data_IF_460410526206
#
_entry.id   IF_460410526206
#
_cell.length_a   1.000
_cell.length_b   1.000
_cell.length_c   1.000
_cell.angle_alpha   90.00
_cell.angle_beta   90.00
_cell.angle_gamma   90.00
#
_symmetry.space_group_name_H-M   'P 1'
#
loop_
_entity.id
_entity.type
_entity.pdbx_description
1 polymer ?
#
# COMPACT_ATOMS: atom_id res chain seq x y z
N UNK A 1 2.49 -12.06 79.36
CA UNK A 1 3.50 -12.68 77.98
C UNK A 1 2.39 -11.95 76.86
N UNK A 2 2.88 -10.83 76.61
CA UNK A 2 2.49 -9.71 75.01
C UNK A 2 3.73 -9.22 74.35
N UNK A 3 3.59 -9.81 73.06
CA UNK A 3 4.95 -9.28 72.41
C UNK A 3 3.76 -8.27 71.59
N UNK A 4 5.01 -6.76 71.50
CA UNK A 4 4.34 -5.78 70.34
C UNK A 4 5.52 -6.27 69.65
N UNK A 5 5.01 -6.25 68.24
CA UNK A 5 5.10 -6.64 66.42
C UNK A 5 5.29 -5.17 66.30
N UNK A 6 6.72 -4.77 65.70
CA UNK A 6 7.36 -3.88 65.17
C UNK A 6 7.20 -4.28 63.44
N UNK A 7 6.04 -3.11 62.93
CA UNK A 7 6.10 -3.14 61.12
C UNK A 7 7.14 -2.16 60.67
N UNK A 8 7.89 -2.74 59.71
CA UNK A 8 8.89 -1.49 59.16
C UNK A 8 7.96 -1.52 57.71
N UNK A 9 7.90 0.08 57.49
CA UNK A 9 7.03 0.26 56.10
C UNK A 9 8.46 0.30 55.48
N UNK A 10 8.96 -0.44 54.36
CA UNK A 10 9.77 -0.25 53.22
C UNK A 10 8.74 0.49 52.19
N UNK A 11 9.58 1.87 51.63
CA UNK A 11 9.27 2.65 51.04
C UNK A 11 10.19 2.13 49.52
N UNK A 12 8.64 1.64 48.61
CA UNK A 12 9.13 1.20 47.17
C UNK A 12 9.23 2.50 46.01
N UNK A 13 10.72 2.93 45.65
CA UNK A 13 10.49 4.49 45.02
C UNK A 13 10.35 3.37 43.93
N UNK A 14 9.27 3.96 42.98
CA UNK A 14 8.67 3.42 41.63
C UNK A 14 9.97 4.60 40.80
N UNK A 15 11.27 4.39 40.28
CA UNK A 15 11.44 4.85 39.22
C UNK A 15 11.11 5.23 37.82
N UNK A 16 9.89 5.42 37.62
CA UNK A 16 9.58 5.87 36.56
C UNK A 16 10.41 6.68 35.23
N UNK A 17 11.08 6.36 34.92
CA UNK A 17 11.63 6.78 33.71
C UNK A 17 10.75 7.29 32.80
N UNK A 18 11.05 8.58 32.01
CA UNK A 18 10.03 8.84 30.99
C UNK A 18 9.61 7.71 29.61
N UNK A 19 9.26 6.78 29.58
CA UNK A 19 9.64 6.15 28.28
C UNK A 19 9.49 7.12 27.25
N UNK A 20 10.62 6.73 26.38
CA UNK A 20 10.98 7.61 24.93
C UNK A 20 10.20 7.39 23.89
N UNK A 21 9.44 7.88 23.76
CA UNK A 21 8.18 7.51 22.49
C UNK A 21 8.75 7.74 21.35
N UNK A 22 9.42 6.79 20.63
CA UNK A 22 10.05 6.69 19.19
C UNK A 22 9.05 6.94 18.27
N UNK A 23 9.18 8.35 18.14
CA UNK A 23 8.33 8.52 16.81
C UNK A 23 8.29 7.72 15.41
N UNK A 24 7.11 6.87 15.04
CA UNK A 24 6.87 6.31 13.95
C UNK A 24 7.27 7.09 12.46
N UNK A 25 8.38 6.49 12.30
CA UNK A 25 8.94 6.88 10.80
C UNK A 25 8.05 7.79 9.69
N UNK A 26 8.07 8.81 9.16
CA UNK A 26 7.18 9.82 8.54
C UNK A 26 7.26 8.76 7.17
N UNK A 27 6.16 8.83 6.75
CA UNK A 27 5.53 8.19 5.28
C UNK A 27 6.66 8.02 4.02
N UNK A 28 7.35 9.44 4.36
CA UNK A 28 8.32 10.36 3.19
C UNK A 28 9.72 8.88 3.39
N UNK A 29 9.74 8.42 4.64
CA UNK A 29 11.59 8.16 4.85
C UNK A 29 11.33 6.39 4.13
N UNK A 30 9.83 6.03 3.99
CA UNK A 30 9.09 4.96 3.30
C UNK A 30 8.99 4.93 1.63
N UNK A 31 9.22 5.98 1.42
CA UNK A 31 9.48 5.67 -0.65
C UNK A 31 10.63 4.93 -1.18
N UNK A 32 10.42 4.34 -2.29
CA UNK A 32 10.98 3.14 -2.57
C UNK A 32 12.45 4.15 -3.90
N UNK A 33 13.63 4.23 -3.18
CA UNK A 33 14.36 4.86 -3.83
C UNK A 33 14.75 3.93 -5.29
N UNK A 34 15.46 4.81 -6.24
CA UNK A 34 16.38 4.31 -7.07
C UNK A 34 16.69 2.69 -7.12
N UNK A 35 17.37 2.41 -6.59
CA UNK A 35 17.60 0.76 -5.75
C UNK A 35 16.68 -0.30 -5.51
N UNK A 36 15.63 0.12 -5.02
CA UNK A 36 14.48 -0.44 -4.84
C UNK A 36 13.89 -0.73 -5.88
N UNK A 37 13.83 -0.77 -6.91
CA UNK A 37 12.97 -0.79 -8.22
C UNK A 37 13.99 -1.77 -8.79
N UNK A 38 13.10 -2.74 -9.50
CA UNK A 38 13.62 -3.53 -10.40
C UNK A 38 15.17 -2.92 -11.13
N UNK A 39 15.48 -3.76 -11.80
CA UNK A 39 17.47 -3.25 -11.88
C UNK A 39 17.06 -3.40 -13.52
N UNK A 40 18.05 -1.75 -13.72
CA UNK A 40 17.57 -1.19 -15.16
C UNK A 40 16.31 -0.44 -15.32
N UNK A 41 15.59 -0.04 -14.04
CA UNK A 41 14.64 0.88 -14.10
C UNK A 41 15.57 2.09 -13.51
N UNK A 42 15.02 3.29 -13.98
CA UNK A 42 15.13 4.74 -14.01
C UNK A 42 13.67 5.48 -13.64
N UNK A 43 14.34 5.96 -11.98
CA UNK A 43 13.39 6.49 -11.05
C UNK A 43 12.89 7.90 -11.82
N UNK A 44 11.73 7.77 -11.75
CA UNK A 44 10.39 8.76 -12.70
C UNK A 44 10.26 9.66 -11.89
N UNK A 45 9.66 9.56 -10.56
CA UNK A 45 8.93 10.68 -9.65
C UNK A 45 8.90 9.99 -7.80
N UNK A 46 9.35 10.57 -6.54
CA UNK A 46 8.80 10.70 -5.99
C UNK A 46 7.77 11.89 -5.23
N UNK A 47 6.34 11.73 -4.45
CA UNK A 47 5.59 12.43 -3.89
C UNK A 47 5.23 12.24 -2.74
N UNK A 48 4.94 13.07 -2.19
CA UNK A 48 4.03 13.06 -1.15
C UNK A 48 1.85 13.44 -0.83
N UNK A 49 1.20 13.30 -0.66
CA UNK A 49 -0.06 13.39 -0.78
C UNK A 49 -0.48 13.08 0.89
N UNK A 50 -1.21 14.56 1.14
CA UNK A 50 -2.10 14.53 2.54
C UNK A 50 -3.60 14.73 1.59
N UNK A 51 -4.53 13.56 2.29
CA UNK A 51 -5.60 13.26 1.35
C UNK A 51 -6.48 14.50 2.09
N UNK A 52 -6.84 15.10 1.51
CA UNK A 52 -8.22 16.09 1.94
C UNK A 52 -9.68 15.63 1.71
N UNK A 53 -10.64 15.95 1.75
CA UNK A 53 -11.96 15.89 1.43
C UNK A 53 -12.03 15.83 -0.05
N UNK A 54 -12.09 14.78 -0.44
CA UNK A 54 -12.41 14.07 -1.78
C UNK A 54 -13.79 14.34 -2.16
N UNK A 55 -14.50 15.32 -3.23
CA UNK A 55 -15.85 14.89 -3.26
C UNK A 55 -16.16 14.46 -4.40
N UNK A 56 -15.56 13.36 -4.38
CA UNK A 56 -15.17 12.51 -5.88
C UNK A 56 -16.70 11.71 -6.26
N UNK A 57 -17.51 12.37 -7.21
CA UNK A 57 -18.42 11.04 -7.67
C UNK A 57 -17.39 11.02 -9.12
N UNK A 58 -17.83 9.32 -8.67
CA UNK A 58 -16.23 8.71 -9.75
C UNK A 58 -17.72 8.79 -11.06
N UNK A 59 -17.29 8.79 -12.01
CA UNK A 59 -17.81 8.11 -13.50
C UNK A 59 -18.28 6.58 -13.33
N UNK A 60 -19.37 6.06 -12.68
CA UNK A 60 -19.32 4.83 -12.05
C UNK A 60 -20.73 4.52 -11.83
N UNK A 61 -21.59 3.15 -11.86
CA UNK A 61 -22.46 2.95 -11.44
C UNK A 61 -22.67 3.41 -9.62
N UNK A 62 -23.63 3.30 -8.85
CA UNK A 62 -24.11 3.27 -7.50
C UNK A 62 -22.78 2.26 -6.49
N UNK A 63 -22.49 1.25 -7.14
CA UNK A 63 -21.56 0.77 -6.34
C UNK A 63 -20.73 1.08 -6.41
N UNK A 64 -19.45 1.68 -7.62
CA UNK A 64 -18.40 2.23 -7.82
C UNK A 64 -18.57 3.46 -6.97
N UNK A 65 -19.33 4.21 -7.20
CA UNK A 65 -19.28 5.51 -6.65
C UNK A 65 -18.96 5.24 -4.79
N UNK A 66 -20.13 4.32 -4.11
CA UNK A 66 -20.19 4.06 -2.96
C UNK A 66 -18.86 3.35 -2.49
N UNK A 67 -18.12 2.69 -3.08
CA UNK A 67 -16.54 1.99 -3.17
C UNK A 67 -15.49 3.42 -3.11
N UNK A 68 -15.42 4.03 -3.59
CA UNK A 68 -14.58 5.50 -4.07
C UNK A 68 -14.77 6.33 -2.63
N UNK A 69 -16.48 6.73 -2.34
CA UNK A 69 -16.77 7.56 -0.92
C UNK A 69 -16.30 6.48 0.19
N UNK A 70 -16.21 5.32 0.37
CA UNK A 70 -15.43 4.38 1.70
C UNK A 70 -13.94 4.49 1.68
N UNK A 71 -13.66 4.49 0.40
CA UNK A 71 -11.78 4.75 0.48
C UNK A 71 -11.16 6.27 0.75
N UNK A 72 -12.33 7.09 0.24
CA UNK A 72 -11.80 8.11 0.52
C UNK A 72 -12.15 9.18 2.06
N UNK A 73 -13.31 8.31 2.62
CA UNK A 73 -13.71 8.29 4.22
C UNK A 73 -12.30 7.43 4.74
N UNK A 74 -11.68 6.27 4.32
CA UNK A 74 -10.90 5.70 4.90
C UNK A 74 -9.30 6.72 5.16
N UNK A 75 -9.28 6.99 3.75
CA UNK A 75 -7.63 7.81 3.86
C UNK A 75 -7.88 9.54 4.39
N UNK A 76 -8.89 9.54 4.46
CA UNK A 76 -9.55 11.20 5.03
C UNK A 76 -8.77 12.05 6.18
N UNK A 77 -7.47 12.70 5.96
CA UNK A 77 -6.48 13.72 6.72
C UNK A 77 -5.41 12.76 6.69
N UNK A 78 -4.83 11.32 6.11
CA UNK A 78 -3.78 10.72 5.78
C UNK A 78 -2.73 11.05 5.21
N UNK A 79 -1.61 10.98 5.93
CA UNK A 79 -0.36 11.02 4.25
C UNK A 79 0.03 10.10 4.13
N UNK A 80 0.45 9.96 2.78
CA UNK A 80 0.65 9.65 2.03
C UNK A 80 2.32 9.79 1.80
N UNK A 81 3.05 9.13 0.97
CA UNK A 81 4.20 8.79 0.28
C UNK A 81 4.40 7.91 -0.40
N UNK A 82 5.02 8.10 -1.74
CA UNK A 82 5.02 7.53 -3.02
C UNK A 82 5.94 7.71 -4.09
N UNK A 83 6.61 6.43 -4.70
CA UNK A 83 7.69 6.42 -6.04
C UNK A 83 7.51 5.89 -6.77
N UNK A 84 7.59 6.78 -8.18
CA UNK A 84 7.76 5.58 -9.26
C UNK A 84 8.85 5.47 -10.00
N UNK A 85 9.18 4.50 -10.62
CA UNK A 85 10.47 4.14 -11.58
C UNK A 85 9.71 3.17 -13.06
N UNK A 86 10.54 3.71 -14.24
CA UNK A 86 10.19 3.10 -15.71
C UNK A 86 11.15 2.43 -16.08
N UNK A 87 11.24 0.95 -16.31
CA UNK A 87 11.65 0.10 -17.04
C UNK A 87 11.06 -0.03 -18.45
N UNK A 88 11.79 0.21 -19.99
CA UNK A 88 11.52 0.37 -20.90
C UNK A 88 9.77 0.64 -20.58
N UNK A 89 8.92 -0.37 -21.42
CA UNK A 89 7.74 0.05 -21.58
C UNK A 89 7.22 -0.07 -20.32
N UNK A 90 7.24 -0.15 -19.22
CA UNK A 90 6.36 -0.92 -17.90
C UNK A 90 7.00 0.49 -16.83
N UNK A 91 6.12 0.75 -16.39
CA UNK A 91 5.93 1.84 -14.92
C UNK A 91 5.58 0.83 -13.69
N UNK A 92 6.40 1.15 -12.63
CA UNK A 92 6.20 0.86 -11.05
C UNK A 92 5.89 1.64 -10.24
N UNK A 93 4.81 1.72 -9.34
CA UNK A 93 4.12 2.57 -8.47
C UNK A 93 4.31 1.79 -7.58
N UNK A 94 4.81 2.71 -5.95
CA UNK A 94 4.22 2.39 -4.64
C UNK A 94 4.35 3.85 -3.75
N UNK A 95 2.97 3.19 -2.89
CA UNK A 95 2.49 4.31 -2.09
C UNK A 95 2.64 3.66 -0.80
N UNK A 96 2.90 4.26 0.43
CA UNK A 96 2.62 3.97 1.52
C UNK A 96 1.56 5.12 2.29
N UNK A 97 0.80 4.61 2.89
CA UNK A 97 -0.34 5.72 3.71
C UNK A 97 -0.08 5.28 5.33
N UNK A 98 -0.34 6.12 5.91
CA UNK A 98 -0.13 6.61 7.44
C UNK A 98 -1.69 5.54 8.44
N UNK A 99 -2.10 5.02 7.28
CA UNK A 99 -3.54 4.50 8.17
C UNK A 99 -3.99 2.79 7.14
N UNK A 100 -4.14 2.28 7.42
CA UNK A 100 -5.68 1.03 6.80
C UNK A 100 -5.74 1.59 6.06
N UNK A 101 -6.28 0.80 4.91
CA UNK A 101 -6.98 1.54 3.79
C UNK A 101 -7.04 -0.05 2.81
N UNK A 102 -6.08 -1.06 2.92
CA UNK A 102 -6.02 -1.94 1.73
C UNK A 102 -7.56 -2.61 1.42
N UNK A 103 -8.28 -2.60 2.47
CA UNK A 103 -9.70 -3.42 2.18
C UNK A 103 -10.58 -2.65 1.34
N UNK A 104 -10.85 -1.44 1.44
CA UNK A 104 -11.35 -0.08 0.44
C UNK A 104 -10.73 -0.09 -0.31
N UNK A 105 -9.92 0.01 -0.62
CA UNK A 105 -8.76 -0.23 -1.89
C UNK A 105 -9.37 -1.32 -3.09
N UNK A 106 -9.22 -2.34 -2.47
CA UNK A 106 -9.75 -3.07 -3.04
C UNK A 106 -11.28 -3.47 -3.51
N UNK A 107 -11.89 -3.13 -2.42
CA UNK A 107 -13.08 -3.08 -2.77
C UNK A 107 -13.50 -2.10 -4.08
N UNK A 108 -12.95 -0.94 -4.05
CA UNK A 108 -13.06 0.58 -5.22
C UNK A 108 -12.50 -0.47 -6.33
N UNK A 109 -11.20 -0.83 -6.41
CA UNK A 109 -10.88 -1.81 -7.51
C UNK A 109 -11.79 -3.02 -8.36
N UNK A 110 -12.91 -3.32 -7.00
CA UNK A 110 -13.59 -4.73 -7.85
C UNK A 110 -14.93 -4.41 -8.06
N UNK A 111 -15.53 -2.75 -7.77
CA UNK A 111 -16.75 -1.80 -7.87
C UNK A 111 -16.57 -0.70 -9.07
N UNK A 112 -15.81 -0.44 -9.49
CA UNK A 112 -15.69 0.35 -10.08
C UNK A 112 -15.50 -0.50 -11.49
N UNK A 113 -16.26 -0.12 -12.76
CA UNK A 113 -15.67 -0.92 -14.04
C UNK A 113 -14.79 0.02 -14.48
N UNK A 114 -13.46 -0.88 -14.92
CA UNK A 114 -12.54 -0.08 -15.43
C UNK A 114 -12.52 -0.52 -16.71
N UNK A 115 -11.91 0.44 -17.91
CA UNK A 115 -11.68 -0.67 -19.20
C UNK A 115 -11.51 -2.24 -19.68
N UNK A 116 -10.96 -2.76 -18.51
CA UNK A 116 -10.15 -3.73 -18.27
C UNK A 116 -10.74 -4.79 -16.91
N UNK A 117 -11.09 -6.26 -17.57
CA UNK A 117 -11.25 -7.04 -16.44
C UNK A 117 -10.38 -7.37 -15.31
N UNK A 118 -10.68 -6.82 -14.58
CA UNK A 118 -9.98 -7.15 -12.89
C UNK A 118 -9.99 -8.97 -12.40
N UNK A 119 -8.75 -9.58 -11.89
CA UNK A 119 -8.75 -11.08 -11.32
C UNK A 119 -8.25 -10.79 -10.30
N UNK A 120 -8.78 -11.19 -9.48
CA UNK A 120 -8.24 -11.96 -8.03
C UNK A 120 -7.36 -13.04 -8.37
N UNK A 121 -6.06 -12.25 -7.73
CA UNK A 121 -4.87 -13.76 -7.82
C UNK A 121 -4.28 -14.33 -6.07
N UNK A 122 -4.11 -15.24 -6.00
CA UNK A 122 -3.66 -15.59 -4.79
C UNK A 122 -2.00 -14.99 -4.72
N UNK A 123 -1.69 -14.76 -3.26
CA UNK A 123 -0.76 -14.48 -3.26
C UNK A 123 0.38 -15.42 -3.03
N UNK A 124 1.35 -15.27 -3.45
CA UNK A 124 3.12 -15.88 -3.12
C UNK A 124 2.80 -16.73 -2.18
N UNK A 125 3.15 -17.69 -1.50
CA UNK A 125 3.16 -18.32 0.01
C UNK A 125 4.42 -17.63 0.77
N UNK A 126 5.05 -16.95 0.76
CA UNK A 126 6.28 -15.92 1.47
C UNK A 126 5.11 -14.98 2.04
N UNK A 127 3.88 -14.31 0.99
CA UNK A 127 3.25 -13.35 1.43
C UNK A 127 1.77 -13.32 1.65
N UNK A 128 1.51 -14.41 1.79
CA UNK A 128 0.22 -14.91 2.50
C UNK A 128 -0.33 -15.09 3.78
N UNK A 129 0.54 -14.86 4.63
CA UNK A 129 0.28 -14.25 6.04
C UNK A 129 -0.15 -13.22 6.11
N UNK A 130 0.33 -12.04 4.86
CA UNK A 130 -0.05 -10.84 5.38
C UNK A 130 -1.60 -10.53 4.66
N UNK A 131 -1.85 -12.05 3.67
CA UNK A 131 -3.63 -11.46 3.25
C UNK A 131 -3.27 -10.29 2.19
N UNK A 132 -2.38 -10.42 1.42
CA UNK A 132 -2.70 -9.22 0.52
C UNK A 132 -3.65 -9.17 -0.67
N UNK A 133 -4.36 -8.21 -0.75
CA UNK A 133 -5.53 -7.92 -2.24
C UNK A 133 -4.55 -7.84 -3.22
N UNK A 134 -4.66 -8.84 -4.06
CA UNK A 134 -3.92 -8.89 -5.63
C UNK A 134 -4.72 -8.86 -6.40
N UNK A 135 -4.72 -7.59 -7.73
CA UNK A 135 -5.88 -7.98 -9.16
C UNK A 135 -4.91 -8.02 -9.69
N UNK A 136 -5.36 -8.87 -10.89
CA UNK A 136 -4.91 -9.02 -11.85
C UNK A 136 -5.48 -7.67 -13.17
N UNK A 137 -5.10 -6.77 -14.11
CA UNK A 137 -5.66 -6.34 -14.99
C UNK A 137 -5.28 -6.56 -16.35
N UNK A 138 -6.72 -7.18 -16.80
CA UNK A 138 -6.29 -8.22 -18.03
C UNK A 138 -6.92 -6.71 -19.15
N UNK A 139 -6.49 -7.24 -20.26
CA UNK A 139 -7.30 -6.63 -21.68
C UNK A 139 -8.08 -7.35 -22.26
N UNK A 140 -8.92 -6.52 -22.91
CA UNK A 140 -9.99 -7.76 -23.74
C UNK A 140 -9.22 -9.12 -24.57
N UNK A 141 -8.11 -9.10 -24.53
CA UNK A 141 -7.70 -10.42 -25.33
C UNK A 141 -7.29 -10.81 -24.01
N UNK A 142 -7.18 -10.90 -22.99
CA UNK A 142 -6.80 -11.78 -21.66
C UNK A 142 -5.44 -11.56 -21.77
N UNK A 143 -4.85 -10.62 -22.16
CA UNK A 143 -3.10 -10.29 -22.02
C UNK A 143 -2.97 -9.84 -20.18
N UNK A 144 -2.38 -10.14 -19.67
CA UNK A 144 -2.06 -9.26 -18.34
C UNK A 144 -1.37 -7.99 -18.58
N UNK A 145 -2.12 -6.75 -18.36
CA UNK A 145 -1.52 -5.49 -18.92
C UNK A 145 -1.18 -4.92 -17.34
N UNK A 146 -1.68 -4.48 -16.73
CA UNK A 146 -0.85 -4.72 -15.00
C UNK A 146 -1.62 -5.25 -13.98
N UNK A 147 -0.46 -4.91 -12.61
CA UNK A 147 -0.96 -5.60 -11.11
C UNK A 147 -1.02 -4.59 -10.52
N UNK A 148 -1.98 -4.68 -9.40
CA UNK A 148 -1.96 -4.05 -8.34
C UNK A 148 -2.23 -4.92 -6.81
N UNK A 149 -1.79 -4.46 -6.08
CA UNK A 149 -1.62 -4.84 -4.89
C UNK A 149 -2.04 -4.04 -3.50
N UNK A 150 -2.62 -4.79 -2.40
CA UNK A 150 -3.23 -3.67 -1.80
C UNK A 150 -3.14 -4.44 -0.38
N UNK A 151 -2.65 -4.16 0.19
CA UNK A 151 -1.98 -4.74 2.16
C UNK A 151 -1.98 -4.00 3.24
N UNK A 152 -2.72 -4.35 4.32
CA UNK A 152 -2.55 -3.42 5.13
C UNK A 152 -1.72 -4.15 6.68
N UNK A 153 -0.61 -3.37 6.96
CA UNK A 153 0.65 -3.36 7.73
C UNK A 153 0.15 -2.66 8.84
N UNK A 154 -0.51 -3.25 10.24
CA UNK A 154 -0.75 -2.93 10.88
C UNK A 154 -1.49 -1.06 10.57
N UNK A 155 -0.47 -0.62 11.14
CA UNK A 155 -1.14 0.83 10.96
C UNK A 155 -0.97 1.64 9.84
N UNK A 156 -0.40 1.23 8.69
CA UNK A 156 -0.37 1.62 7.56
C UNK A 156 -0.44 0.57 6.29
N UNK A 157 -0.83 1.11 5.53
CA UNK A 157 -1.06 1.09 4.25
C UNK A 157 -0.13 0.65 2.92
N UNK A 158 0.23 -0.22 2.01
CA UNK A 158 0.67 -0.51 0.81
C UNK A 158 -0.05 -0.56 -0.37
N UNK A 159 0.15 0.25 -1.12
CA UNK A 159 -0.52 0.34 -2.36
C UNK A 159 0.69 0.32 -3.75
N UNK A 160 0.76 -0.82 -4.21
CA UNK A 160 1.65 -0.99 -5.09
C UNK A 160 1.25 -1.51 -6.70
N UNK A 161 1.64 -1.09 -7.54
CA UNK A 161 1.26 -1.30 -9.05
C UNK A 161 2.15 -1.63 -10.20
N UNK A 162 2.25 -2.48 -10.95
CA UNK A 162 3.22 -2.36 -12.32
C UNK A 162 1.95 -2.49 -13.62
N UNK A 163 2.31 -1.61 -14.29
CA UNK A 163 1.67 -1.10 -15.42
C UNK A 163 2.08 -1.16 -16.66
N UNK A 164 1.80 -1.76 -17.84
CA UNK A 164 2.44 -1.63 -19.47
C UNK A 164 2.08 -0.38 -19.99
N UNK A 165 3.04 0.57 -20.65
CA UNK A 165 3.15 2.07 -20.98
C UNK A 165 1.67 2.02 -22.02
N UNK A 166 1.36 1.02 -22.52
CA UNK A 166 -0.22 1.11 -23.56
C UNK A 166 -1.17 1.07 -23.05
N UNK A 167 -0.87 0.03 -21.16
CA UNK A 167 -2.01 0.40 -20.30
C UNK A 167 -2.53 2.25 -20.51
N UNK A 168 -1.70 2.96 -20.15
CA UNK A 168 -1.77 4.50 -19.82
C UNK A 168 -2.89 5.03 -21.42
N UNK A 169 -2.37 4.78 -22.17
CA UNK A 169 -2.73 5.79 -23.94
C UNK A 169 -4.09 5.02 -24.20
N UNK A 170 -4.61 3.66 -24.35
CA UNK A 170 -5.68 3.37 -25.34
C UNK A 170 -6.09 2.11 -24.89
N UNK A 171 -7.01 2.09 -24.39
CA UNK A 171 -7.64 0.21 -23.86
C UNK A 171 -7.92 -0.38 -25.17
N UNK A 172 -8.13 0.14 -26.12
CA UNK A 172 -8.81 -0.61 -27.73
C UNK A 172 -7.61 -0.56 -28.45
N UNK A 173 -6.18 -0.37 -28.10
CA UNK A 173 -5.06 -0.06 -29.06
C UNK A 173 -3.94 -1.35 -28.23
N UNK A 174 -4.16 -1.97 -26.85
CA UNK A 174 -2.78 -2.73 -26.29
C UNK A 174 -3.24 -4.20 -26.83
N UNK A 175 -2.15 -4.18 -28.10
CA UNK A 175 -2.19 -6.09 -28.47
C UNK A 175 -1.55 -6.66 -28.69
N UNK A 176 -0.27 -6.76 -27.29
CA UNK A 176 0.74 -7.17 -26.91
C UNK A 176 1.59 -7.13 -25.52
N UNK A 177 2.02 -5.97 -25.31
CA UNK A 177 2.58 -5.43 -24.27
C UNK A 177 2.31 -6.39 -23.12
N UNK A 178 2.56 -7.38 -22.27
CA UNK A 178 2.63 -8.40 -21.00
C UNK A 178 3.16 -7.37 -20.01
N UNK A 179 2.65 -6.91 -19.13
CA UNK A 179 3.17 -6.46 -17.69
C UNK A 179 4.09 -7.40 -17.00
N UNK A 180 5.45 -6.48 -16.58
CA UNK A 180 6.88 -7.35 -15.71
C UNK A 180 6.13 -8.08 -14.48
N UNK A 181 5.30 -9.06 -14.71
CA UNK A 181 5.23 -9.83 -13.37
C UNK A 181 6.25 -9.92 -12.21
N UNK A 182 7.10 -10.22 -12.57
CA UNK A 182 8.42 -10.34 -11.72
C UNK A 182 9.01 -8.94 -11.44
N UNK A 183 9.07 -7.75 -11.86
CA UNK A 183 9.37 -6.12 -11.22
C UNK A 183 7.96 -6.02 -10.41
N UNK A 184 6.73 -6.39 -10.56
CA UNK A 184 5.42 -6.51 -9.82
C UNK A 184 5.99 -7.17 -8.24
N UNK A 185 6.42 -8.34 -8.43
CA UNK A 185 7.05 -9.04 -7.15
C UNK A 185 7.56 -8.21 -6.48
N UNK A 186 8.73 -8.31 -7.29
CA UNK A 186 9.71 -7.20 -6.51
C UNK A 186 9.45 -5.96 -5.83
N UNK A 187 8.54 -5.50 -6.43
CA UNK A 187 8.37 -3.67 -5.71
C UNK A 187 7.68 -4.26 -4.34
N UNK A 188 6.50 -5.25 -4.93
CA UNK A 188 5.44 -5.56 -3.65
C UNK A 188 6.55 -6.13 -2.38
N UNK A 189 7.33 -7.05 -2.62
CA UNK A 189 8.15 -7.15 -1.29
C UNK A 189 9.03 -6.38 -1.04
N UNK A 190 9.62 -5.75 -1.61
CA UNK A 190 10.63 -4.70 -1.32
C UNK A 190 9.88 -3.36 0.19
N UNK A 191 8.40 -3.39 -1.09
CA UNK A 191 7.95 -2.03 -0.33
C UNK A 191 7.77 -2.82 1.18
N UNK A 192 6.81 -4.06 1.09
CA UNK A 192 6.40 -4.76 2.41
C UNK A 192 7.38 -4.88 3.72
N UNK A 193 9.00 -5.46 3.45
CA UNK A 193 10.08 -5.18 3.98
C UNK A 193 10.75 -3.78 4.67
N UNK A 194 10.45 -2.84 3.72
CA UNK A 194 10.76 -1.61 4.25
C UNK A 194 9.64 -0.92 5.16
N UNK A 195 8.97 -0.98 4.99
CA UNK A 195 7.85 -0.77 5.87
C UNK A 195 7.58 -1.32 7.46
N UNK A 196 7.76 -3.12 7.46
CA UNK A 196 7.96 -3.94 8.43
C UNK A 196 9.47 -3.63 8.90
N UNK A 197 10.55 -3.03 8.73
CA UNK A 197 11.43 -2.48 9.10
C UNK A 197 11.23 -1.38 10.25
N UNK A 198 10.75 -0.75 9.99
CA UNK A 198 10.46 -0.16 10.82
C UNK A 198 9.02 0.31 12.31
N UNK A 199 8.65 -1.09 11.97
CA UNK A 199 8.15 -1.62 13.24
C UNK A 199 8.47 -2.16 14.38
#
# INVERSE_FOLDING_TARGET
MRRIVTTAAAMFVLLLGPASAVAAPSTSSLTLEPADFPPGSKAAEVWSTRYGIALSVGDGGPACSQAIAALDAARRGAEGAGSSARRGDQEYRSEVIDRPTARQAARRATACPDAFAMRHVAPPSDLVRLSPDIFEMRSPSGVVVGMVAYADLGDRSIETAATSREFRRDSSSIKNTQVDVAGFWHIVRTQITKVEQTR
#
